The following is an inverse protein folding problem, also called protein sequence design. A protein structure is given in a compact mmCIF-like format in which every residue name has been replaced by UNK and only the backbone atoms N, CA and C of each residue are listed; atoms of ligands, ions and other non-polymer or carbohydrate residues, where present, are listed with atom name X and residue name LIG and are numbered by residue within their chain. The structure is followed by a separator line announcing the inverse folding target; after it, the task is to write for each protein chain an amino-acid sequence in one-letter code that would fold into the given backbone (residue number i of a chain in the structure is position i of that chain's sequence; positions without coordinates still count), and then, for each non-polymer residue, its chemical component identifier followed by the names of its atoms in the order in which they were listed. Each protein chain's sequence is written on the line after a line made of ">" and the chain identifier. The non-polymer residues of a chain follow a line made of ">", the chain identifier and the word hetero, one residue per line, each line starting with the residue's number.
data_IF_310502767553
#
_entry.id   IF_310502767553
#
_cell.length_a   1.000
_cell.length_b   1.000
_cell.length_c   1.000
_cell.angle_alpha   90.00
_cell.angle_beta   90.00
_cell.angle_gamma   90.00
#
_symmetry.space_group_name_H-M   'P 1'
#
loop_
_entity.id
_entity.type
_entity.pdbx_description
1 polymer ?
#
# COMPACT_ATOMS: atom_id res chain seq x y z
N UNK A 1 5.22 -24.79 -6.45
CA UNK A 1 4.26 -24.87 -5.31
C UNK A 1 3.05 -24.04 -5.54
N UNK A 2 2.46 -24.52 -4.13
CA UNK A 2 0.93 -23.88 -3.79
C UNK A 2 1.39 -22.35 -3.23
N UNK A 3 0.74 -21.49 -3.00
CA UNK A 3 1.49 -20.26 -2.68
C UNK A 3 0.00 -19.35 -2.39
N UNK A 4 -0.58 -19.33 -1.35
CA UNK A 4 -2.00 -18.35 -0.54
C UNK A 4 -1.88 -17.56 -0.28
N UNK A 5 -2.43 -16.52 -0.15
CA UNK A 5 -2.09 -14.47 0.25
C UNK A 5 -3.59 -14.52 0.70
N UNK A 6 -3.32 -14.03 2.14
CA UNK A 6 -4.54 -13.90 2.93
C UNK A 6 -4.69 -12.65 2.88
N UNK A 7 -5.96 -11.50 2.36
CA UNK A 7 -6.32 -10.40 1.66
C UNK A 7 -7.45 -9.97 2.49
N UNK A 8 -7.07 -8.89 3.12
CA UNK A 8 -8.68 -8.07 3.52
C UNK A 8 -9.62 -8.37 2.72
N UNK A 9 -9.72 -7.32 1.45
CA UNK A 9 -10.74 -7.83 0.69
C UNK A 9 -10.33 -7.19 -0.83
N UNK A 10 -10.38 -8.49 -1.60
CA UNK A 10 -10.08 -8.35 -2.86
C UNK A 10 -11.12 -7.53 -3.69
N UNK A 11 -12.22 -7.24 -3.82
CA UNK A 11 -12.97 -6.51 -4.33
C UNK A 11 -13.31 -4.96 -4.40
N UNK A 12 -12.35 -4.50 -3.71
CA UNK A 12 -12.08 -2.40 -3.48
C UNK A 12 -11.09 -2.48 -4.48
N UNK A 13 -10.78 -1.00 -4.06
CA UNK A 13 -9.27 -0.39 -4.58
C UNK A 13 -8.62 -0.14 -3.74
N UNK A 14 -7.18 -0.20 -3.54
CA UNK A 14 -5.86 0.10 -3.18
C UNK A 14 -4.60 -0.38 -3.60
N UNK A 15 -3.91 0.06 -3.63
CA UNK A 15 -2.29 -0.66 -3.57
C UNK A 15 -2.08 -1.69 -3.24
N UNK A 16 -2.69 -2.32 -2.01
CA UNK A 16 -2.04 -3.86 -1.41
C UNK A 16 -2.58 -4.59 -2.67
N UNK A 17 -3.93 -4.28 -2.81
CA UNK A 17 -4.83 -5.31 -3.91
C UNK A 17 -3.78 -5.15 -5.18
N UNK A 18 -3.74 -4.03 -5.67
CA UNK A 18 -2.99 -3.97 -6.82
C UNK A 18 -1.86 -4.84 -7.00
N UNK A 19 -0.70 -4.34 -5.65
CA UNK A 19 0.60 -5.15 -5.86
C UNK A 19 0.32 -7.22 -5.30
N UNK A 20 -0.22 -7.04 -4.72
CA UNK A 20 -0.98 -8.36 -4.55
C UNK A 20 -1.61 -9.25 -5.73
N UNK A 21 -2.35 -8.68 -6.70
CA UNK A 21 -2.87 -8.86 -7.75
C UNK A 21 -1.36 -9.26 -8.67
N UNK A 22 -0.60 -8.36 -8.78
CA UNK A 22 0.23 -7.77 -10.06
C UNK A 22 1.47 -9.11 -9.58
N UNK A 23 1.56 -9.74 -8.09
CA UNK A 23 2.90 -10.66 -7.88
C UNK A 23 2.29 -11.94 -8.06
N UNK A 24 0.50 -12.25 -7.86
CA UNK A 24 -0.36 -13.21 -7.78
C UNK A 24 -0.05 -13.87 -8.93
N UNK A 25 -0.35 -12.92 -10.37
CA UNK A 25 0.23 -13.12 -11.42
C UNK A 25 0.73 -13.45 -11.98
N UNK A 26 2.00 -12.78 -11.87
CA UNK A 26 3.36 -13.50 -12.18
C UNK A 26 3.79 -14.86 -11.58
N UNK A 27 3.21 -15.03 -10.54
CA UNK A 27 3.63 -16.50 -9.73
C UNK A 27 3.11 -17.22 -10.21
N UNK A 28 2.04 -17.09 -10.48
CA UNK A 28 0.77 -17.97 -11.56
C UNK A 28 1.24 -18.91 -12.94
N UNK A 29 2.02 -18.50 -12.94
CA UNK A 29 2.75 -18.48 -14.39
C UNK A 29 3.24 -19.93 -14.35
N UNK A 30 3.94 -20.19 -12.96
CA UNK A 30 4.73 -21.83 -12.90
C UNK A 30 4.24 -22.56 -11.64
N UNK A 31 3.49 -21.47 -10.38
CA UNK A 31 2.97 -22.21 -9.42
C UNK A 31 1.21 -21.73 -9.49
N UNK A 32 0.63 -22.63 -8.25
CA UNK A 32 -0.80 -23.09 -7.94
C UNK A 32 -0.64 -21.78 -7.45
N UNK A 33 -1.67 -20.96 -7.51
CA UNK A 33 -1.90 -19.40 -6.40
C UNK A 33 -2.97 -19.37 -6.19
N UNK A 34 -3.52 -18.76 -5.09
CA UNK A 34 -4.46 -18.69 -4.58
C UNK A 34 -4.48 -17.31 -3.97
N UNK A 35 -5.43 -16.45 -3.38
CA UNK A 35 -6.11 -15.58 -3.25
C UNK A 35 -7.46 -15.38 -1.85
N UNK A 36 -6.89 -15.81 -0.88
CA UNK A 36 -8.30 -16.05 0.39
C UNK A 36 -8.82 -14.34 0.86
N UNK A 37 -9.71 -14.30 0.26
CA UNK A 37 -10.39 -12.39 0.35
C UNK A 37 -11.12 -12.79 1.88
N UNK A 38 -11.24 -12.11 2.89
CA UNK A 38 -11.21 -12.52 4.04
C UNK A 38 -13.19 -11.76 3.85
N UNK A 39 -13.16 -10.85 2.96
CA UNK A 39 -14.84 -9.81 2.71
C UNK A 39 -14.87 -9.98 1.20
N UNK A 40 -16.12 -10.16 0.42
CA UNK A 40 -16.70 -10.01 -0.38
C UNK A 40 -17.59 -9.37 -0.01
N UNK A 41 -17.39 -7.93 -0.75
CA UNK A 41 -18.51 -6.67 -0.83
C UNK A 41 -19.27 -6.47 -2.38
N UNK A 42 -18.61 -6.95 -3.45
CA UNK A 42 -18.66 -6.56 -4.67
C UNK A 42 -19.07 -7.73 -5.39
N UNK A 43 -20.14 -7.98 -6.56
CA UNK A 43 -19.77 -9.68 -7.84
C UNK A 43 -18.19 -9.58 -8.09
N UNK A 44 -17.84 -8.83 -8.83
CA UNK A 44 -16.80 -8.80 -8.94
C UNK A 44 -15.61 -7.91 -8.64
N UNK A 45 -14.08 -7.99 -8.23
CA UNK A 45 -13.37 -7.11 -8.11
C UNK A 45 -12.95 -6.13 -8.75
N UNK A 46 -12.95 -5.01 -8.56
CA UNK A 46 -13.37 -3.33 -8.93
C UNK A 46 -11.94 -3.29 -9.72
N UNK A 47 -10.68 -4.27 -9.58
CA UNK A 47 -9.40 -3.89 -10.04
C UNK A 47 -9.28 -5.23 -11.44
N UNK A 48 -10.27 -5.89 -11.62
CA UNK A 48 -10.17 -6.75 -12.58
C UNK A 48 -9.74 -8.10 -11.76
N UNK A 49 -9.68 -9.56 -11.72
CA UNK A 49 -9.33 -10.74 -11.21
C UNK A 49 -8.17 -11.28 -11.91
N UNK A 50 -7.39 -11.64 -11.23
CA UNK A 50 -6.18 -12.30 -12.46
C UNK A 50 -6.91 -13.70 -12.48
N UNK A 51 -6.93 -14.01 -14.09
CA UNK A 51 -7.71 -15.09 -14.71
C UNK A 51 -6.95 -16.53 -14.15
N UNK A 52 -5.61 -16.29 -14.08
CA UNK A 52 -4.99 -17.27 -13.60
C UNK A 52 -4.77 -17.63 -12.06
N UNK A 53 -5.59 -16.84 -11.42
CA UNK A 53 -5.63 -17.33 -9.71
C UNK A 53 -7.04 -17.60 -9.38
N UNK A 54 -7.23 -18.27 -8.84
CA UNK A 54 -7.83 -18.84 -7.75
C UNK A 54 -8.59 -17.87 -6.54
N UNK A 55 -9.54 -17.44 -6.61
CA UNK A 55 -9.94 -16.33 -5.48
C UNK A 55 -11.42 -16.64 -4.79
N UNK A 56 -11.18 -17.09 -3.29
CA UNK A 56 -11.78 -17.35 -2.35
C UNK A 56 -12.12 -16.74 -1.38
N UNK A 57 -13.33 -16.35 -1.46
CA UNK A 57 -14.07 -15.06 -0.44
C UNK A 57 -14.34 -15.91 1.01
N UNK A 58 -14.08 -15.40 2.20
CA UNK A 58 -14.48 -15.91 3.30
C UNK A 58 -15.73 -15.50 3.53
N UNK A 59 -16.31 -14.03 3.76
CA UNK A 59 -17.54 -13.54 4.47
C UNK A 59 -18.12 -12.83 3.02
N UNK A 60 -19.12 -12.95 2.82
CA UNK A 60 -19.77 -12.24 2.00
C UNK A 60 -20.75 -11.34 2.49
N UNK A 61 -20.58 -9.81 2.14
CA UNK A 61 -21.09 -8.76 2.26
C UNK A 61 -22.18 -8.32 1.61
N UNK A 62 -22.31 -8.90 0.43
CA UNK A 62 -23.55 -8.48 -0.89
C UNK A 62 -24.60 -8.31 -0.10
N UNK A 63 -24.90 -7.18 0.01
CA UNK A 63 -26.47 -7.38 0.49
C UNK A 63 -27.41 -8.21 -0.30
N UNK A 64 -27.51 -8.04 -1.30
CA UNK A 64 -28.55 -8.47 -2.50
C UNK A 64 -28.14 -10.57 -2.62
N UNK A 65 -27.22 -11.32 -1.52
CA UNK A 65 -26.70 -12.23 -1.89
C UNK A 65 -27.32 -13.33 -1.44
N UNK A 66 -27.42 -14.06 -1.38
CA UNK A 66 -28.53 -15.35 -1.26
C UNK A 66 -26.85 -16.00 -0.15
N UNK A 67 -26.33 -15.93 -0.10
CA UNK A 67 -25.08 -15.98 1.29
C UNK A 67 -24.35 -15.10 1.67
N UNK A 68 -25.37 -14.04 2.03
CA UNK A 68 -25.08 -12.90 2.85
C UNK A 68 -24.99 -13.08 4.13
N UNK A 69 -23.65 -12.92 4.88
CA UNK A 69 -23.11 -13.15 6.12
C UNK A 69 -23.50 -12.12 7.24
N UNK A 70 -24.37 -10.88 6.92
CA UNK A 70 -24.24 -9.61 7.51
C UNK A 70 -25.22 -10.19 8.56
N UNK A 71 -26.08 -11.02 8.50
CA UNK A 71 -27.01 -11.36 9.79
C UNK A 71 -26.53 -12.59 10.69
N UNK A 72 -25.82 -12.97 10.44
CA UNK A 72 -25.12 -13.66 11.15
C UNK A 72 -25.01 -13.37 12.75
N UNK A 73 -25.01 -13.64 14.08
CA UNK A 73 -24.66 -13.04 15.21
C UNK A 73 -23.62 -12.99 15.69
N UNK A 74 -22.31 -14.09 14.74
CA UNK A 74 -21.40 -13.54 15.14
C UNK A 74 -20.47 -12.85 14.36
N UNK A 75 -21.44 -12.03 13.53
CA UNK A 75 -21.09 -10.83 12.73
C UNK A 75 -20.94 -9.46 13.66
N UNK A 76 -22.23 -9.78 14.33
CA UNK A 76 -22.01 -7.99 15.41
C UNK A 76 -21.38 -8.21 16.74
N UNK A 77 -20.58 -9.39 16.69
CA UNK A 77 -19.98 -9.45 17.95
C UNK A 77 -18.14 -9.01 17.59
N UNK A 78 -17.72 -8.54 18.55
CA UNK A 78 -16.14 -8.15 18.15
C UNK A 78 -15.08 -9.04 18.00
N UNK A 79 -14.27 -9.09 16.66
CA UNK A 79 -13.30 -9.71 16.89
C UNK A 79 -12.34 -10.36 18.01
N UNK A 80 -11.72 -11.25 18.45
CA UNK A 80 -10.80 -11.53 19.45
C UNK A 80 -9.53 -11.94 19.04
N UNK A 81 -9.33 -12.30 17.57
CA UNK A 81 -7.77 -12.78 17.08
C UNK A 81 -7.37 -11.28 16.38
N UNK A 82 -8.04 -11.08 15.37
CA UNK A 82 -7.60 -9.67 14.82
C UNK A 82 -7.21 -8.23 15.91
N UNK A 83 -6.14 -7.69 15.82
CA UNK A 83 -5.98 -7.21 16.50
C UNK A 83 -6.67 -6.01 17.00
N UNK A 84 -7.03 -4.86 17.97
CA UNK A 84 -8.34 -3.81 18.08
C UNK A 84 -6.66 -3.00 17.98
N UNK A 85 -5.63 -2.90 17.85
CA UNK A 85 -4.85 -1.87 17.58
C UNK A 85 -4.86 -1.69 15.68
N UNK A 86 -5.33 -2.62 14.78
CA UNK A 86 -5.28 -2.54 13.57
C UNK A 86 -6.30 -1.34 13.33
N UNK A 87 -6.33 -0.58 12.44
CA UNK A 87 -6.98 0.47 11.69
C UNK A 87 -8.05 -0.16 11.25
N UNK A 88 -8.51 -1.21 10.90
CA UNK A 88 -9.11 -2.21 10.65
C UNK A 88 -10.10 -3.11 11.97
N UNK A 89 -9.91 -2.90 12.64
CA UNK A 89 -10.53 -4.00 13.34
C UNK A 89 -12.14 -3.98 13.70
N UNK A 90 -12.84 -2.48 13.41
CA UNK A 90 -13.92 -2.56 13.68
C UNK A 90 -14.68 -3.04 12.35
N UNK A 91 -13.82 -3.25 11.03
CA UNK A 91 -14.73 -4.28 10.02
C UNK A 91 -14.09 -5.80 10.80
N UNK A 92 -13.33 -5.90 11.47
CA UNK A 92 -13.46 -8.02 11.88
C UNK A 92 -14.32 -8.10 13.26
N UNK A 93 -14.93 -9.14 12.99
CA UNK A 93 -15.84 -9.65 13.76
C UNK A 93 -15.55 -11.05 14.75
N UNK A 94 -16.35 -11.72 15.54
CA UNK A 94 -15.94 -13.21 15.73
C UNK A 94 -16.09 -13.92 14.86
N UNK A 95 -16.93 -13.92 13.32
CA UNK A 95 -17.45 -14.57 12.44
C UNK A 95 -15.92 -14.50 11.79
N UNK A 96 -15.42 -13.23 11.30
CA UNK A 96 -14.46 -13.68 10.38
C UNK A 96 -12.91 -14.26 11.16
N UNK A 97 -12.98 -13.99 12.27
CA UNK A 97 -11.78 -14.78 13.09
C UNK A 97 -11.79 -16.33 13.47
N UNK A 98 -12.85 -16.69 13.21
CA UNK A 98 -13.40 -18.40 13.31
C UNK A 98 -13.54 -18.72 11.61
N UNK A 99 -13.64 -17.84 10.72
CA UNK A 99 -13.90 -18.30 8.94
C UNK A 99 -11.97 -18.27 9.07
N UNK A 100 -11.44 -17.34 8.92
CA UNK A 100 -9.92 -17.19 8.80
C UNK A 100 -9.17 -18.14 9.49
N UNK A 101 -9.59 -18.70 10.88
CA UNK A 101 -8.97 -19.37 11.82
C UNK A 101 -9.05 -21.15 10.99
N UNK A 102 -10.38 -21.42 10.63
CA UNK A 102 -10.91 -22.61 10.13
C UNK A 102 -10.35 -22.86 8.57
N UNK A 103 -10.18 -21.95 7.94
CA UNK A 103 -9.56 -21.68 6.58
C UNK A 103 -8.04 -22.25 6.61
N UNK A 104 -7.19 -21.24 7.59
CA UNK A 104 -6.05 -21.48 7.70
C UNK A 104 -5.37 -22.38 8.42
N UNK A 105 -6.10 -23.57 9.16
CA UNK A 105 -5.88 -24.99 9.87
C UNK A 105 -5.44 -25.72 9.21
N UNK A 106 -7.04 -25.68 8.15
CA UNK A 106 -7.46 -26.68 7.12
C UNK A 106 -6.25 -26.55 5.92
N UNK A 107 -5.73 -25.23 5.57
CA UNK A 107 -5.24 -25.19 4.34
C UNK A 107 -4.02 -26.04 3.97
N UNK A 108 -4.15 -26.76 3.13
CA UNK A 108 -2.79 -27.35 1.98
C UNK A 108 -2.04 -26.20 1.24
N UNK A 109 -0.82 -25.99 2.25
CA UNK A 109 -0.67 -24.36 1.24
C UNK A 109 1.16 -24.80 1.17
N UNK A 110 2.38 -25.18 0.70
CA UNK A 110 3.64 -25.00 0.98
C UNK A 110 3.96 -23.33 1.33
N UNK A 111 2.94 -22.00 1.24
CA UNK A 111 3.35 -20.72 1.72
C UNK A 111 2.09 -19.94 1.83
N UNK A 112 1.65 -19.80 2.94
CA UNK A 112 1.19 -18.81 3.43
C UNK A 112 1.48 -16.80 3.49
N UNK A 113 0.94 -16.04 3.02
CA UNK A 113 1.36 -15.12 2.80
C UNK A 113 0.41 -13.79 3.70
N UNK A 114 0.33 -13.22 3.93
CA UNK A 114 -0.53 -12.35 4.97
C UNK A 114 0.05 -10.92 4.35
N UNK A 115 -1.00 -10.31 3.85
CA UNK A 115 -0.88 -8.67 4.01
C UNK A 115 -1.10 -7.47 4.53
N UNK A 116 -1.14 -7.77 5.67
CA UNK A 116 -1.41 -6.56 6.90
C UNK A 116 -1.32 -6.92 7.97
N UNK A 117 -0.67 -6.35 9.28
CA UNK A 117 -0.60 -6.61 10.40
C UNK A 117 -1.91 -7.32 11.17
N UNK A 118 -2.83 -7.46 11.29
CA UNK A 118 -4.08 -8.50 11.58
C UNK A 118 -4.19 -9.22 11.26
N UNK A 119 -3.77 -9.66 9.71
CA UNK A 119 -3.81 -10.97 8.95
C UNK A 119 -2.94 -11.86 9.13
N UNK A 120 -1.37 -10.69 9.28
CA UNK A 120 0.21 -12.00 9.53
C UNK A 120 -0.06 -12.42 10.99
N UNK A 121 -1.05 -11.91 11.96
CA UNK A 121 -1.02 -12.11 13.56
C UNK A 121 -2.31 -13.52 12.93
N UNK A 122 -3.51 -13.38 12.20
CA UNK A 122 -3.89 -14.75 12.15
C UNK A 122 -3.35 -15.85 11.50
N UNK A 123 -2.19 -15.59 10.35
CA UNK A 123 -1.57 -16.93 10.22
C UNK A 123 -0.77 -17.40 10.91
N UNK A 124 0.27 -16.23 11.89
CA UNK A 124 1.42 -16.25 13.03
C UNK A 124 0.36 -17.39 13.97
N UNK A 125 -0.86 -17.01 14.29
CA UNK A 125 -1.70 -18.56 15.19
C UNK A 125 -2.37 -19.81 14.48
N UNK A 126 -2.69 -19.59 13.19
CA UNK A 126 -3.70 -20.65 12.72
C UNK A 126 -3.17 -21.66 11.78
N UNK A 127 -2.20 -20.89 10.78
CA UNK A 127 -1.68 -21.64 9.86
C UNK A 127 -1.20 -22.63 10.05
N UNK A 128 -1.07 -23.52 9.06
CA UNK A 128 -1.23 -24.75 9.84
C UNK A 128 0.53 -25.64 9.65
N UNK A 129 0.94 -25.82 10.26
CA UNK A 129 2.29 -26.12 11.02
C UNK A 129 3.10 -26.35 10.06
N UNK A 130 2.94 -27.40 8.92
CA UNK A 130 4.09 -27.43 8.29
C UNK A 130 3.91 -26.70 6.65
N UNK A 131 3.10 -25.32 7.03
CA UNK A 131 3.11 -24.01 5.69
C UNK A 131 4.41 -22.98 6.18
N UNK A 132 5.02 -22.67 5.35
CA UNK A 132 5.81 -21.35 5.68
C UNK A 132 5.04 -20.23 5.77
N UNK A 133 5.42 -19.26 7.07
CA UNK A 133 4.33 -18.36 7.39
C UNK A 133 5.10 -17.27 6.20
N UNK A 134 5.04 -16.52 5.88
CA UNK A 134 5.55 -14.89 5.41
C UNK A 134 4.55 -13.32 5.68
N UNK A 135 4.91 -12.92 6.54
CA UNK A 135 3.88 -11.43 6.63
C UNK A 135 4.30 -10.39 5.66
N UNK A 136 3.75 -10.02 4.86
CA UNK A 136 4.02 -9.28 3.96
C UNK A 136 3.30 -7.55 4.51
N UNK A 137 4.23 -6.72 4.79
CA UNK A 137 3.70 -5.18 5.25
C UNK A 137 3.80 -4.34 4.15
N UNK A 138 2.80 -3.50 4.01
CA UNK A 138 2.33 -2.44 3.02
C UNK A 138 2.35 -0.94 3.59
N UNK A 139 2.14 -1.13 5.42
CA UNK A 139 2.13 0.23 6.13
C UNK A 139 3.63 0.02 6.07
N UNK A 140 4.40 1.76 6.55
CA UNK A 140 5.44 1.37 7.75
C UNK A 140 5.44 1.18 8.68
N UNK A 141 6.14 0.63 9.33
CA UNK A 141 6.25 0.30 11.05
C UNK A 141 6.10 1.54 11.42
N UNK A 142 6.85 2.75 11.15
CA UNK A 142 6.58 4.16 11.75
C UNK A 142 4.89 4.69 11.58
N UNK A 143 4.29 3.70 10.90
CA UNK A 143 2.86 3.94 10.69
C UNK A 143 2.09 3.49 11.86
N UNK A 144 2.36 2.82 12.65
CA UNK A 144 1.97 1.52 13.36
C UNK A 144 2.19 2.24 14.93
N UNK A 145 0.76 2.21 15.52
CA UNK A 145 0.74 3.20 17.00
C UNK A 145 1.53 1.81 18.16
N UNK A 146 1.84 2.35 19.23
CA UNK A 146 3.00 1.69 20.36
C UNK A 146 1.61 0.25 20.45
N UNK A 147 0.96 -0.10 20.50
CA UNK A 147 -0.30 -1.33 20.50
C UNK A 147 -0.05 -2.02 19.60
N UNK A 148 0.34 -2.00 18.28
CA UNK A 148 0.18 -2.54 16.76
C UNK A 148 1.85 -2.84 17.09
N UNK A 149 2.65 -2.04 17.56
CA UNK A 149 4.06 -2.97 17.25
C UNK A 149 4.44 -3.51 18.67
N UNK A 150 3.47 -3.64 19.68
CA UNK A 150 3.33 -4.60 20.61
C UNK A 150 2.95 -5.58 20.10
N UNK A 151 1.93 -5.87 19.71
CA UNK A 151 1.62 -7.31 18.89
C UNK A 151 2.09 -7.51 17.84
N UNK A 152 2.78 -7.04 17.30
CA UNK A 152 3.97 -7.34 16.11
C UNK A 152 5.27 -8.13 17.00
N UNK A 153 6.05 -7.00 17.57
CA UNK A 153 7.18 -7.77 18.34
C UNK A 153 6.70 -9.40 18.93
N UNK A 154 5.26 -9.18 19.52
CA UNK A 154 4.99 -10.60 20.08
C UNK A 154 4.54 -11.59 19.07
N UNK A 155 3.74 -11.47 18.39
CA UNK A 155 3.71 -12.42 17.15
C UNK A 155 4.31 -12.78 16.39
N UNK A 156 4.86 -11.41 15.70
CA UNK A 156 5.40 -12.36 14.42
C UNK A 156 6.95 -13.06 14.55
N UNK A 157 7.65 -13.52 15.70
CA UNK A 157 7.91 -14.41 16.12
C UNK A 157 8.04 -16.18 15.86
N UNK A 158 6.78 -15.87 15.61
CA UNK A 158 5.92 -16.94 14.80
C UNK A 158 5.83 -17.27 13.52
N UNK A 159 6.48 -16.48 12.74
CA UNK A 159 6.36 -15.90 11.36
C UNK A 159 7.91 -16.35 10.78
N UNK A 160 8.02 -17.32 9.68
CA UNK A 160 9.21 -17.69 8.56
C UNK A 160 9.84 -15.91 8.43
N UNK A 161 9.24 -15.18 7.85
CA UNK A 161 10.20 -14.40 6.96
C UNK A 161 8.68 -12.90 7.41
N UNK A 162 9.33 -11.62 6.65
CA UNK A 162 8.67 -10.84 6.91
C UNK A 162 9.10 -9.77 5.95
N UNK A 163 8.75 -9.54 5.01
CA UNK A 163 8.91 -8.81 3.85
C UNK A 163 8.10 -7.28 4.12
N UNK A 164 8.89 -6.34 3.62
CA UNK A 164 8.58 -4.83 3.57
C UNK A 164 8.50 -4.43 2.07
N UNK A 165 8.31 -2.97 2.07
CA UNK A 165 8.53 -3.12 0.35
C UNK A 165 9.62 -1.88 0.06
N UNK A 166 10.38 -1.45 0.80
CA UNK A 166 11.25 -0.37 1.32
C UNK A 166 12.61 -0.80 2.12
N UNK A 167 13.33 -1.03 1.85
CA UNK A 167 14.71 -1.63 2.78
C UNK A 167 15.20 -0.71 3.79
N UNK A 168 14.25 0.68 3.83
CA UNK A 168 14.66 1.81 5.27
C UNK A 168 13.85 0.70 5.80
N UNK A 169 12.74 0.42 5.77
CA UNK A 169 11.44 0.00 6.52
C UNK A 169 11.84 -2.00 7.31
N UNK A 170 12.41 -2.35 5.90
CA UNK A 170 13.19 -3.80 6.38
C UNK A 170 14.37 -3.21 7.81
N UNK A 171 15.02 -2.61 7.34
CA UNK A 171 15.72 -1.99 8.55
C UNK A 171 15.10 -1.63 10.22
N UNK A 172 14.13 -1.31 9.98
CA UNK A 172 13.31 -0.86 11.18
C UNK A 172 12.29 -1.98 11.82
N UNK A 173 12.19 -2.79 10.86
CA UNK A 173 11.64 -4.61 11.52
C UNK A 173 13.09 -4.93 11.97
N UNK A 174 13.90 -5.48 11.43
CA UNK A 174 15.44 -5.53 11.74
C UNK A 174 15.76 -5.29 13.24
N UNK A 175 15.47 -3.78 13.42
CA UNK A 175 15.87 -3.17 14.83
C UNK A 175 14.71 -3.43 16.03
N UNK A 176 13.61 -3.60 15.22
CA UNK A 176 12.58 -4.27 16.47
C UNK A 176 12.69 -5.33 17.21
N UNK A 177 13.89 -6.14 16.75
CA UNK A 177 14.66 -7.79 17.10
C UNK A 177 13.16 -8.73 17.34
N UNK A 178 13.05 -9.18 15.90
CA UNK A 178 12.41 -10.57 15.74
C UNK A 178 13.08 -11.53 15.55
N UNK A 179 13.26 -12.25 16.40
CA UNK A 179 14.37 -13.71 16.47
C UNK A 179 13.78 -14.67 15.96
N UNK A 180 14.28 -15.29 15.14
CA UNK A 180 14.49 -16.30 13.77
C UNK A 180 13.52 -16.02 12.99
N UNK A 181 13.15 -14.52 12.26
CA UNK A 181 12.19 -14.02 11.17
C UNK A 181 13.52 -13.23 10.11
N UNK A 182 13.11 -13.76 9.15
CA UNK A 182 13.89 -13.22 8.22
C UNK A 182 13.04 -11.77 7.93
N UNK A 183 13.84 -10.88 7.64
CA UNK A 183 13.52 -9.51 7.46
C UNK A 183 14.03 -9.34 6.03
N UNK A 184 13.28 -9.00 4.75
CA UNK A 184 13.84 -8.64 4.19
C UNK A 184 12.93 -7.87 2.82
N UNK A 185 13.57 -6.72 2.63
CA UNK A 185 13.13 -5.64 1.77
C UNK A 185 12.35 -6.29 -0.21
N UNK A 186 11.37 -6.30 -0.62
CA UNK A 186 10.65 -6.74 -1.85
C UNK A 186 10.02 -6.02 -1.96
N UNK A 187 10.34 -4.73 -3.20
CA UNK A 187 9.35 -3.90 -3.72
C UNK A 187 8.24 -4.71 -4.51
N UNK A 188 6.97 -3.44 -4.45
CA UNK A 188 5.61 -3.78 -4.98
C UNK A 188 6.04 -3.78 -6.89
N UNK A 189 5.68 -4.82 -7.36
CA UNK A 189 5.75 -5.07 -8.54
C UNK A 189 4.45 -3.92 -9.23
N UNK A 190 5.12 -3.31 -10.72
CA UNK A 190 4.04 -2.72 -11.70
C UNK A 190 4.24 -3.13 -12.73
N UNK A 191 3.45 -3.82 -13.64
CA UNK A 191 3.22 -4.21 -14.61
C UNK A 191 3.75 -3.56 -15.70
N UNK A 192 4.15 -3.72 -16.95
CA UNK A 192 4.62 -2.90 -17.88
C UNK A 192 3.46 -2.04 -18.57
N UNK A 193 3.34 -1.05 -19.24
CA UNK A 193 2.25 -0.25 -19.70
C UNK A 193 2.26 -0.71 -20.94
N UNK A 194 1.25 -0.77 -21.28
CA UNK A 194 0.45 -1.22 -22.78
C UNK A 194 1.02 -0.15 -23.73
N UNK A 195 1.23 1.15 -23.48
CA UNK A 195 1.51 2.84 -23.97
C UNK A 195 3.13 2.09 -24.57
N UNK A 196 3.30 3.33 -25.74
CA UNK A 196 4.67 3.52 -25.72
C UNK A 196 5.06 4.73 -24.65
N UNK A 197 6.45 4.78 -24.37
CA UNK A 197 6.57 5.65 -23.88
C UNK A 197 6.42 7.39 -24.12
N UNK A 198 5.67 8.63 -23.40
CA UNK A 198 5.45 9.34 -23.49
C UNK A 198 6.54 10.15 -24.86
N UNK A 199 6.00 11.09 -25.42
CA UNK A 199 6.57 11.75 -26.27
C UNK A 199 7.40 13.00 -25.57
N UNK A 200 6.64 13.65 -24.41
CA UNK A 200 6.44 14.89 -23.31
C UNK A 200 6.02 15.99 -24.73
N UNK A 201 5.43 15.82 -25.38
CA UNK A 201 4.54 17.35 -26.36
C UNK A 201 3.27 17.34 -25.50
N UNK A 202 2.84 17.07 -24.56
CA UNK A 202 1.86 17.30 -23.83
C UNK A 202 2.32 18.34 -22.68
N UNK A 203 1.66 19.72 -23.06
CA UNK A 203 2.26 20.60 -21.77
C UNK A 203 1.51 20.21 -20.40
N UNK A 204 1.31 19.26 -19.56
CA UNK A 204 0.78 18.23 -18.80
C UNK A 204 1.64 18.11 -17.67
N UNK A 205 1.38 18.66 -16.48
CA UNK A 205 2.31 17.19 -15.23
C UNK A 205 0.63 17.17 -14.68
N UNK A 206 0.79 15.98 -14.73
CA UNK A 206 0.67 14.77 -13.91
C UNK A 206 0.49 14.31 -12.38
N UNK A 207 -0.80 14.56 -11.56
CA UNK A 207 -0.59 13.76 -10.04
C UNK A 207 -1.57 12.49 -10.02
N UNK A 208 -1.35 11.77 -9.32
CA UNK A 208 -2.56 10.32 -9.12
C UNK A 208 -2.39 9.82 -7.88
N UNK A 209 -3.75 9.53 -7.30
CA UNK A 209 -3.77 8.68 -6.15
C UNK A 209 -4.86 10.00 -4.72
N UNK A 210 -5.20 8.71 -4.04
CA UNK A 210 -6.84 9.15 -3.40
C UNK A 210 -6.15 10.19 -2.70
N UNK A 211 -7.37 11.22 -2.73
CA UNK A 211 -7.60 12.65 -2.25
C UNK A 211 -7.70 12.46 -0.59
N UNK A 212 -6.78 12.68 -0.24
CA UNK A 212 -6.43 12.59 1.46
C UNK A 212 -5.20 13.08 1.67
N UNK A 213 -5.01 14.61 2.84
CA UNK A 213 -4.32 15.00 3.49
C UNK A 213 -3.17 14.84 3.36
N UNK A 214 -2.82 13.23 3.40
CA UNK A 214 -1.17 13.06 3.39
C UNK A 214 -0.70 12.97 2.00
N UNK A 215 -1.93 13.11 0.96
CA UNK A 215 -1.17 13.21 -0.27
C UNK A 215 -0.84 14.61 -0.91
N UNK A 216 -0.98 15.76 -0.02
CA UNK A 216 -0.57 16.94 0.25
C UNK A 216 -0.93 17.49 -1.00
N UNK A 217 -1.99 17.11 -1.85
CA UNK A 217 -2.89 18.32 -2.96
C UNK A 217 -3.11 19.49 -3.00
N UNK A 218 -3.12 19.81 -1.67
CA UNK A 218 -3.02 21.45 -1.35
C UNK A 218 -1.74 22.02 -1.62
N UNK A 219 -1.02 21.23 -0.97
CA UNK A 219 0.70 22.02 -1.38
C UNK A 219 0.99 21.89 -2.86
N UNK A 220 0.68 20.72 -3.67
CA UNK A 220 1.01 20.71 -4.55
C UNK A 220 -0.30 22.19 -5.64
N UNK A 221 -1.45 22.70 -5.72
CA UNK A 221 -1.88 23.21 -5.94
C UNK A 221 -1.60 24.46 -5.75
N UNK A 222 -0.64 25.23 -4.63
CA UNK A 222 -0.06 26.51 -4.04
C UNK A 222 1.18 26.26 -4.75
N UNK A 223 1.62 25.32 -5.09
CA UNK A 223 3.19 25.24 -5.59
C UNK A 223 2.58 25.31 -7.69
N UNK A 224 1.59 24.99 -7.98
CA UNK A 224 1.28 25.32 -9.59
C UNK A 224 0.88 26.46 -9.62
N UNK A 225 0.60 27.04 -8.67
CA UNK A 225 0.18 28.76 -8.88
C UNK A 225 1.03 29.80 -9.78
N UNK A 226 2.82 29.13 -8.71
CA UNK A 226 3.80 30.06 -9.46
C UNK A 226 4.32 29.48 -10.90
N UNK A 227 3.99 27.78 -11.23
CA UNK A 227 4.29 27.69 -12.16
C UNK A 227 3.15 28.07 -13.36
N UNK A 228 2.08 28.24 -13.09
CA UNK A 228 0.78 28.91 -14.11
C UNK A 228 1.42 30.64 -14.76
N UNK A 229 2.08 30.78 -13.41
CA UNK A 229 2.39 32.14 -13.53
C UNK A 229 3.32 32.64 -14.58
N UNK A 230 4.57 31.71 -14.89
CA UNK A 230 5.36 31.79 -15.74
C UNK A 230 5.55 30.34 -17.01
N UNK A 231 4.58 29.25 -16.93
CA UNK A 231 4.29 28.70 -18.11
C UNK A 231 2.28 28.53 -18.28
N UNK A 232 1.87 29.98 -18.47
CA UNK A 232 0.57 30.05 -18.38
C UNK A 232 -0.16 28.96 -19.31
N UNK A 233 0.69 28.11 -20.30
CA UNK A 233 0.41 27.18 -21.35
C UNK A 233 0.45 26.10 -20.73
N UNK A 234 1.08 25.58 -19.20
CA UNK A 234 0.75 24.22 -19.12
C UNK A 234 0.03 24.23 -17.87
N UNK A 235 -0.63 22.76 -17.70
CA UNK A 235 -1.64 22.65 -16.34
C UNK A 235 -1.42 21.27 -15.51
N UNK A 236 -2.12 21.16 -14.60
CA UNK A 236 -1.94 20.50 -13.55
C UNK A 236 -2.96 19.47 -13.32
N UNK A 237 -3.09 18.17 -13.75
CA UNK A 237 -4.06 17.21 -13.38
C UNK A 237 -4.27 15.75 -12.52
N UNK A 238 -4.91 15.96 -11.46
CA UNK A 238 -5.20 15.30 -10.22
C UNK A 238 -6.01 14.28 -10.52
N UNK A 239 -5.47 13.00 -10.66
CA UNK A 239 -6.61 11.81 -11.02
C UNK A 239 -7.09 10.88 -9.49
N UNK A 240 -8.12 10.87 -9.18
CA UNK A 240 -8.16 10.55 -7.50
C UNK A 240 -9.79 10.62 -6.77
N UNK A 241 -10.21 9.41 -6.31
CA UNK A 241 -11.55 9.59 -5.64
C UNK A 241 -11.15 10.58 -4.35
N UNK A 242 -12.06 11.45 -4.07
CA UNK A 242 -11.67 11.49 -2.20
C UNK A 242 -12.64 10.40 -1.43
N UNK A 243 -12.19 10.56 0.26
CA UNK A 243 -12.66 9.91 1.15
C UNK A 243 -14.69 9.68 0.44
N UNK A 244 -15.32 9.03 1.47
CA UNK A 244 -16.73 8.72 1.49
C UNK A 244 -17.66 9.73 2.20
N UNK A 245 -16.85 10.84 2.68
CA UNK A 245 -17.23 12.31 3.13
C UNK A 245 -17.13 13.47 1.78
N UNK A 246 -16.24 13.11 0.75
CA UNK A 246 -16.06 13.75 -0.40
C UNK A 246 -15.47 15.40 0.12
N UNK A 247 -15.18 15.35 1.34
CA UNK A 247 -14.91 16.77 1.75
C UNK A 247 -13.43 17.21 1.54
N UNK A 248 -12.24 16.90 1.18
CA UNK A 248 -10.90 16.81 0.56
C UNK A 248 -11.35 17.18 -0.92
N UNK A 249 -12.26 16.97 -1.72
CA UNK A 249 -12.25 16.83 -3.33
C UNK A 249 -12.90 18.23 -3.21
N UNK A 250 -13.60 19.23 -2.36
CA UNK A 250 -14.11 20.38 -2.04
C UNK A 250 -13.38 21.49 -1.61
N UNK A 251 -12.36 21.19 -0.67
CA UNK A 251 -11.81 21.71 0.12
C UNK A 251 -10.88 22.16 -0.91
N UNK A 252 -10.11 21.66 -1.74
CA UNK A 252 -9.25 21.42 -3.13
C UNK A 252 -9.31 22.38 -4.35
N UNK A 253 -11.04 21.93 -4.66
CA UNK A 253 -11.67 22.84 -5.40
C UNK A 253 -11.72 24.41 -4.89
N UNK A 254 -12.21 24.55 -3.86
CA UNK A 254 -12.38 25.77 -3.10
C UNK A 254 -10.98 26.76 -3.05
N UNK A 255 -9.52 25.45 -2.86
CA UNK A 255 -8.89 26.77 -3.13
C UNK A 255 -8.18 27.04 -4.56
N UNK A 256 -8.54 25.62 -5.61
CA UNK A 256 -8.15 26.28 -6.69
C UNK A 256 -8.96 27.63 -6.97
N UNK A 257 -10.39 27.44 -6.96
CA UNK A 257 -10.77 28.90 -7.11
C UNK A 257 -10.50 30.52 -6.63
N UNK A 258 -10.00 29.94 -4.96
CA UNK A 258 -9.59 31.16 -4.51
C UNK A 258 -7.85 31.37 -4.99
N UNK A 259 -7.53 30.62 -5.61
CA UNK A 259 -5.76 31.14 -6.21
C UNK A 259 -6.41 31.20 -7.69
N UNK A 260 -7.08 31.38 -8.16
CA UNK A 260 -7.81 31.91 -9.56
C UNK A 260 -7.41 30.90 -10.54
N UNK A 261 -6.86 29.20 -10.35
CA UNK A 261 -6.64 28.72 -11.15
C UNK A 261 -7.19 27.16 -11.84
N UNK A 262 -8.71 28.23 -11.99
CA UNK A 262 -9.65 27.08 -12.81
C UNK A 262 -9.42 26.86 -13.99
N UNK A 263 -8.51 27.14 -14.79
CA UNK A 263 -7.85 27.11 -16.26
C UNK A 263 -7.08 26.24 -16.48
N UNK A 264 -6.19 25.67 -15.38
CA UNK A 264 -5.11 25.63 -15.02
C UNK A 264 -4.61 24.31 -13.89
N UNK A 265 -5.44 23.90 -13.56
CA UNK A 265 -5.88 23.17 -12.34
C UNK A 265 -6.92 22.55 -12.54
N UNK A 266 -6.54 21.34 -12.98
CA UNK A 266 -8.08 20.04 -12.91
C UNK A 266 -8.23 18.99 -11.87
N UNK A 267 -9.17 18.43 -11.14
CA UNK A 267 -9.48 17.53 -9.95
C UNK A 267 -10.48 16.54 -11.38
N UNK A 268 -10.13 14.89 -11.18
CA UNK A 268 -10.70 14.53 -12.05
C UNK A 268 -10.65 13.18 -10.84
N UNK A 269 -11.88 12.59 -11.64
CA UNK A 269 -12.13 11.45 -10.81
C UNK A 269 -11.22 10.04 -11.00
N UNK A 270 -11.40 8.89 -10.75
CA UNK A 270 -10.22 7.87 -11.03
C UNK A 270 -10.36 7.42 -12.52
N UNK A 271 -9.39 7.44 -12.76
CA UNK A 271 -9.13 6.75 -14.36
C UNK A 271 -9.27 5.56 -14.15
N UNK A 272 -10.28 5.12 -15.27
CA UNK A 272 -9.77 3.62 -15.02
C UNK A 272 -8.63 2.75 -16.02
N UNK A 273 -8.26 3.31 -16.79
CA UNK A 273 -6.87 3.53 -17.61
C UNK A 273 -5.78 4.67 -17.11
N UNK A 274 -5.45 4.74 -15.98
CA UNK A 274 -4.67 5.81 -15.82
C UNK A 274 -2.78 6.35 -16.52
N UNK A 275 -2.41 5.05 -16.91
CA UNK A 275 -1.47 4.59 -17.79
C UNK A 275 -1.56 5.52 -19.39
N UNK A 276 -3.31 5.76 -19.67
CA UNK A 276 -3.56 6.64 -20.68
C UNK A 276 -3.28 8.10 -20.65
N UNK A 277 -3.48 8.68 -19.33
CA UNK A 277 -3.50 9.91 -18.47
C UNK A 277 -2.22 10.47 -18.64
N UNK A 278 -1.11 9.27 -17.75
CA UNK A 278 0.53 9.44 -17.78
C UNK A 278 1.09 9.42 -19.62
N UNK A 279 0.77 8.81 -20.19
CA UNK A 279 0.38 8.60 -22.03
C UNK A 279 0.38 10.32 -22.52
N UNK A 280 -0.34 11.15 -21.67
CA UNK A 280 -0.28 12.14 -22.49
C UNK A 280 0.52 13.56 -21.29
N UNK A 281 0.85 12.93 -20.35
CA UNK A 281 1.38 13.98 -19.57
C UNK A 281 2.87 13.93 -20.04
N UNK A 282 3.43 15.32 -19.61
CA UNK A 282 5.30 15.13 -19.59
C UNK A 282 5.86 15.24 -18.42
N UNK A 283 5.27 15.85 -17.12
CA UNK A 283 5.62 15.27 -16.14
C UNK A 283 4.90 14.60 -14.93
N UNK A 284 5.12 14.06 -14.37
CA UNK A 284 4.51 12.78 -13.23
C UNK A 284 5.10 14.09 -11.80
N UNK A 285 4.45 14.27 -10.64
CA UNK A 285 4.56 14.91 -9.13
C UNK A 285 3.48 13.82 -8.47
N UNK A 286 4.27 14.01 -7.48
CA UNK A 286 3.42 13.94 -5.52
C UNK A 286 4.63 13.91 -4.64
N UNK A 287 2.87 14.80 -3.90
CA UNK A 287 3.40 15.50 -3.06
C UNK A 287 3.42 15.69 -1.25
N UNK A 288 3.75 14.09 -1.70
CA UNK A 288 2.96 13.37 -0.37
C UNK A 288 4.13 13.47 1.18
N UNK A 289 3.14 14.25 1.91
CA UNK A 289 4.34 13.91 3.16
C UNK A 289 4.52 12.57 3.82
N UNK A 290 4.17 11.26 3.19
CA UNK A 290 4.77 10.40 3.75
C UNK A 290 4.45 9.17 2.80
N UNK A 291 4.95 8.12 2.05
CA UNK A 291 4.57 6.67 1.37
C UNK A 291 5.59 5.49 1.77
N UNK A 292 4.30 5.17 1.61
CA UNK A 292 5.09 3.09 2.09
C UNK A 292 5.75 2.87 0.95
N UNK A 293 5.84 2.94 -0.36
CA UNK A 293 6.23 2.75 -1.36
C UNK A 293 6.37 3.93 -2.70
N UNK A 294 5.27 3.99 -3.06
CA UNK A 294 5.24 5.20 -4.11
C UNK A 294 4.41 4.29 -5.72
N UNK A 295 3.19 3.79 -5.50
CA UNK A 295 3.29 2.56 -6.85
C UNK A 295 3.00 3.90 -8.07
N UNK A 296 2.39 4.95 -7.93
CA UNK A 296 2.04 5.87 -9.11
C UNK A 296 3.38 6.75 -9.63
N UNK A 297 4.46 6.83 -8.39
CA UNK A 297 5.94 7.15 -8.85
C UNK A 297 6.20 5.84 -9.67
N UNK A 298 6.59 4.72 -9.39
CA UNK A 298 6.71 3.72 -10.88
C UNK A 298 5.98 3.41 -11.65
N UNK A 299 4.47 3.34 -11.68
CA UNK A 299 3.52 4.12 -12.68
C UNK A 299 4.15 5.11 -14.04
N UNK A 300 4.34 6.38 -12.66
CA UNK A 300 4.25 7.04 -14.33
C UNK A 300 6.11 6.75 -14.94
N UNK A 301 7.38 5.86 -13.97
CA UNK A 301 8.49 5.93 -15.10
C UNK A 301 7.98 4.98 -15.88
N UNK A 302 7.07 4.33 -15.71
CA UNK A 302 6.69 3.48 -16.19
C UNK A 302 6.08 3.71 -17.67
N UNK A 303 5.86 4.47 -17.66
CA UNK A 303 5.45 5.50 -19.16
C UNK A 303 6.42 6.44 -19.60
N UNK A 304 7.44 6.62 -19.17
CA UNK A 304 8.38 7.19 -19.43
C UNK A 304 8.47 8.49 -18.84
N UNK A 305 7.62 9.48 -17.91
CA UNK A 305 7.75 10.22 -17.03
C UNK A 305 8.65 10.37 -16.19
N UNK A 306 9.65 11.77 -16.35
CA UNK A 306 10.31 11.98 -15.58
C UNK A 306 9.44 12.73 -13.88
N UNK A 307 9.70 12.55 -12.79
CA UNK A 307 8.90 12.30 -11.53
C UNK A 307 9.29 13.33 -10.76
N UNK A 308 8.78 14.65 -10.26
CA UNK A 308 9.19 15.72 -9.45
C UNK A 308 8.43 14.78 -8.02
N UNK A 309 8.67 14.23 -7.15
CA UNK A 309 8.43 13.86 -5.85
C UNK A 309 9.24 14.71 -4.31
N UNK A 310 8.04 14.66 -3.13
CA UNK A 310 8.77 15.03 -2.20
C UNK A 310 9.62 13.79 -1.65
N UNK A 311 10.77 14.30 -0.96
CA UNK A 311 11.43 13.53 -0.33
C UNK A 311 11.07 12.66 1.13
N UNK A 312 9.73 12.58 1.47
CA UNK A 312 9.21 12.21 2.25
C UNK A 312 9.77 10.41 2.65
N UNK A 313 9.33 10.55 3.66
CA UNK A 313 9.77 8.77 4.50
C UNK A 313 9.62 7.58 3.80
N UNK A 314 10.21 6.83 3.25
CA UNK A 314 10.30 5.73 2.69
C UNK A 314 10.47 5.22 1.65
N UNK A 315 9.31 5.71 0.62
CA UNK A 315 9.41 5.07 -0.82
C UNK A 315 9.66 6.34 -1.96
N UNK A 316 9.85 7.24 -1.82
CA UNK A 316 10.28 8.02 -3.37
C UNK A 316 12.00 8.13 -3.43
N UNK A 317 13.00 7.91 -2.44
CA UNK A 317 13.74 7.90 -2.41
C UNK A 317 14.98 6.81 -2.96
N UNK A 318 13.75 5.41 -2.68
CA UNK A 318 13.86 4.29 -3.15
C UNK A 318 14.09 3.77 -4.47
N UNK A 319 12.93 4.61 -4.85
CA UNK A 319 12.42 4.69 -6.25
C UNK A 319 13.26 5.38 -7.23
N UNK A 320 13.42 7.00 -6.76
CA UNK A 320 13.75 7.78 -7.68
C UNK A 320 15.68 8.00 -7.53
N UNK A 321 16.15 8.29 -8.57
CA UNK A 321 17.48 8.32 -8.70
C UNK A 321 18.12 10.00 -8.49
N UNK A 322 18.07 10.79 -7.80
CA UNK A 322 17.82 12.68 -8.03
C UNK A 322 18.79 12.58 -8.72
N UNK A 323 17.78 13.68 -9.76
CA UNK A 323 18.77 14.38 -11.14
C UNK A 323 19.14 13.51 -11.99
N UNK A 324 18.29 11.85 -12.24
CA UNK A 324 18.89 11.20 -12.94
C UNK A 324 18.01 10.42 -14.19
N UNK A 325 16.63 10.17 -13.20
CA UNK A 325 15.24 9.32 -13.15
C UNK A 325 14.06 10.46 -12.56
N UNK A 326 14.07 11.95 -11.85
CA UNK A 326 13.18 12.32 -11.45
C UNK A 326 14.20 13.25 -10.29
N UNK A 327 13.14 13.94 -9.32
CA UNK A 327 14.07 14.98 -8.63
C UNK A 327 13.07 14.92 -7.48
N UNK A 328 13.76 15.20 -6.34
CA UNK A 328 13.44 14.74 -5.37
C UNK A 328 13.63 16.31 -4.43
N UNK A 329 12.30 16.40 -3.82
CA UNK A 329 12.23 17.94 -3.31
C UNK A 329 11.75 17.89 -1.74
N UNK A 330 11.95 18.85 -0.38
CA UNK A 330 12.24 18.57 0.53
C UNK A 330 10.13 19.43 0.50
N UNK A 331 9.93 17.59 1.71
CA UNK A 331 8.51 17.83 2.14
C UNK A 331 8.32 18.97 2.37
N UNK A 332 6.44 19.58 2.74
CA UNK A 332 6.07 20.51 3.00
C UNK A 332 6.51 22.11 2.27
N UNK A 333 7.08 21.81 1.19
CA UNK A 333 7.86 23.39 0.55
C UNK A 333 7.46 23.10 -0.63
N UNK A 334 6.65 24.33 -1.00
CA UNK A 334 5.45 24.09 -1.91
C UNK A 334 6.63 24.81 -3.33
N UNK A 335 7.46 26.02 -2.78
CA UNK A 335 8.26 26.86 -3.79
C UNK A 335 9.42 25.69 -4.01
N UNK A 336 9.78 24.99 -2.86
CA UNK A 336 10.92 23.61 -3.80
C UNK A 336 9.81 22.99 -5.08
N UNK A 337 8.87 22.56 -4.82
CA UNK A 337 8.05 21.73 -5.83
C UNK A 337 7.56 22.44 -7.32
N UNK A 338 7.99 23.80 -7.08
CA UNK A 338 7.35 25.01 -8.27
C UNK A 338 8.63 25.25 -8.72
N UNK A 339 9.74 25.06 -8.51
CA UNK A 339 10.80 25.61 -9.02
C UNK A 339 11.37 23.88 -9.85
N UNK A 340 11.75 22.60 -8.92
CA UNK A 340 11.45 22.00 -9.84
C UNK A 340 10.91 21.38 -11.11
N UNK A 341 9.84 21.72 -10.79
CA UNK A 341 8.48 21.44 -12.38
C UNK A 341 9.04 22.68 -12.85
N UNK A 342 9.18 23.92 -12.73
CA UNK A 342 9.98 24.66 -14.08
C UNK A 342 10.73 24.72 -14.06
N UNK A 343 11.96 24.20 -13.68
CA UNK A 343 13.02 23.67 -14.36
C UNK A 343 13.04 22.70 -14.97
N UNK A 344 11.81 21.28 -15.06
CA UNK A 344 11.61 20.53 -16.13
C UNK A 344 11.00 20.95 -17.56
N UNK A 345 9.99 22.26 -16.98
CA UNK A 345 9.45 22.72 -17.71
C UNK A 345 10.03 23.59 -19.21
N UNK A 346 11.37 24.04 -18.72
CA UNK A 346 11.72 25.29 -19.03
C UNK A 346 12.71 24.58 -19.70
N UNK A 347 13.25 23.02 -19.57
CA UNK A 347 14.12 22.31 -20.16
C UNK A 347 13.72 21.22 -20.88
N UNK A 348 13.40 21.42 -22.49
CA UNK A 348 12.36 19.77 -23.09
C UNK A 348 13.70 18.71 -22.88
N UNK A 349 15.29 19.22 -23.48
CA UNK A 349 16.04 17.71 -23.36
C UNK A 349 16.53 17.47 -22.41
N UNK A 350 17.31 17.92 -21.30
CA UNK A 350 16.78 17.70 -19.38
C UNK A 350 15.46 16.26 -19.62
N UNK A 351 13.93 17.26 -19.74
CA UNK A 351 12.66 16.34 -19.09
C UNK A 351 12.86 15.30 -20.35
N UNK A 352 12.94 15.11 -21.34
CA UNK A 352 13.35 13.72 -22.21
C UNK A 352 14.12 12.65 -21.86
N UNK A 353 15.72 13.38 -21.95
CA UNK A 353 16.66 12.54 -20.95
C UNK A 353 16.39 11.76 -19.50
N UNK A 354 16.03 12.65 -18.65
CA UNK A 354 15.17 12.00 -17.67
C UNK A 354 14.16 10.98 -17.72
N UNK A 355 13.17 11.53 -18.72
CA UNK A 355 11.83 10.06 -18.53
C UNK A 355 12.30 9.16 -19.12
N UNK A 356 13.20 9.18 -20.31
CA UNK A 356 13.60 8.12 -20.87
C UNK A 356 14.19 7.11 -19.60
N UNK A 357 15.45 7.95 -18.45
CA UNK A 357 16.21 7.40 -18.24
C UNK A 357 14.92 6.68 -16.70
N UNK A 358 13.74 7.18 -16.30
CA UNK A 358 12.76 6.60 -15.74
C UNK A 358 11.96 5.41 -16.06
N UNK A 359 11.80 5.46 -17.21
CA UNK A 359 11.65 4.52 -18.23
C UNK A 359 12.44 3.17 -18.05
N UNK A 360 13.36 3.04 -18.26
CA UNK A 360 14.84 1.93 -17.98
C UNK A 360 14.54 1.61 -16.80
N UNK A 361 15.08 2.52 -15.43
CA UNK A 361 15.07 2.46 -13.99
C UNK A 361 13.94 1.62 -13.99
N UNK A 362 12.57 1.86 -14.19
CA UNK A 362 11.62 1.41 -13.69
C UNK A 362 11.66 -0.35 -14.28
N UNK A 363 12.52 -0.54 -14.86
CA UNK A 363 12.31 -2.32 -14.96
C UNK A 363 12.43 -2.77 -14.11
N UNK A 364 13.11 -2.67 -13.32
CA UNK A 364 13.45 -3.28 -11.98
C UNK A 364 12.11 -3.47 -10.55
N UNK A 365 11.34 -2.75 -11.14
CA UNK A 365 10.06 -3.16 -10.82
C UNK A 365 8.90 -4.24 -11.29
N UNK A 366 9.21 -4.69 -12.66
CA UNK A 366 9.11 -5.61 -13.34
C UNK A 366 8.16 -7.28 -12.44
N UNK A 367 7.07 -7.35 -12.74
CA UNK A 367 6.36 -8.30 -12.20
C UNK A 367 7.27 -9.32 -12.60
N UNK A 368 7.93 -10.22 -13.09
CA UNK A 368 8.49 -11.29 -12.94
C UNK A 368 9.57 -11.40 -12.22
N UNK A 369 10.47 -9.85 -12.02
CA UNK A 369 11.89 -10.05 -11.58
C UNK A 369 11.42 -9.58 -9.77
N UNK A 370 9.91 -9.40 -9.37
CA UNK A 370 9.69 -9.27 -8.57
C UNK A 370 9.23 -10.38 -7.59
N UNK A 371 8.68 -11.16 -8.41
CA UNK A 371 8.07 -12.51 -8.31
C UNK A 371 8.97 -13.79 -8.01
N UNK A 372 10.74 -13.49 -8.75
CA UNK A 372 11.69 -14.21 -8.62
C UNK A 372 12.08 -13.98 -7.20
N UNK A 373 12.31 -12.80 -6.69
CA UNK A 373 12.87 -12.49 -5.20
C UNK A 373 11.75 -12.99 -4.37
N UNK A 374 10.96 -12.89 -4.34
CA UNK A 374 9.93 -13.87 -3.88
C UNK A 374 9.80 -15.13 -3.59
N UNK A 375 10.48 -15.71 -4.97
CA UNK A 375 10.48 -17.36 -5.50
C UNK A 375 11.78 -17.70 -4.15
N UNK A 376 13.05 -16.77 -4.59
CA UNK A 376 14.01 -16.84 -3.86
C UNK A 376 14.25 -17.21 -2.31
N UNK A 377 13.51 -16.29 -1.71
CA UNK A 377 12.96 -16.45 -0.50
C UNK A 377 12.24 -17.40 -0.07
N UNK A 378 11.42 -17.87 -0.70
CA UNK A 378 10.14 -18.89 -0.46
C UNK A 378 10.96 -20.62 -0.54
N UNK A 379 12.36 -20.96 -1.44
CA UNK A 379 12.44 -22.02 -1.84
C UNK A 379 13.05 -21.66 -0.59
N UNK A 380 14.19 -20.99 -0.45
CA UNK A 380 15.03 -20.51 1.08
C UNK A 380 14.79 -21.22 2.03
N UNK A 381 13.16 -20.67 2.29
CA UNK A 381 12.60 -20.75 3.24
C UNK A 381 12.55 -22.79 3.63
N UNK A 382 11.96 -22.83 2.47
CA UNK A 382 11.31 -24.37 2.30
C UNK A 382 12.01 -25.23 2.78
N UNK A 383 13.35 -25.17 2.15
CA UNK A 383 14.79 -25.68 2.18
C UNK A 383 15.24 -25.65 3.74
N UNK A 384 15.11 -24.98 4.79
CA UNK A 384 15.20 -24.85 6.13
C UNK A 384 14.24 -25.56 7.16
N UNK A 385 13.27 -25.53 6.61
CA UNK A 385 12.00 -25.60 7.01
C UNK A 385 10.88 -25.11 8.04
N UNK A 386 9.89 -25.22 8.20
CA UNK A 386 9.59 -24.23 8.93
C UNK A 386 9.69 -24.06 10.71
N UNK A 387 9.81 -22.65 11.14
CA UNK A 387 10.48 -22.09 12.39
C UNK A 387 9.34 -22.52 13.37
N UNK A 388 9.70 -21.31 14.34
CA UNK A 388 8.93 -21.49 15.63
C UNK A 388 7.42 -21.82 15.42
N UNK A 389 6.56 -22.48 15.84
CA UNK A 389 5.11 -23.11 16.13
C UNK A 389 4.52 -22.27 17.51
N UNK A 390 4.87 -22.07 18.12
CA UNK A 390 4.64 -21.39 19.81
C UNK A 390 5.29 -20.77 20.56
N UNK A 391 4.51 -20.12 21.24
CA UNK A 391 5.47 -19.18 22.37
C UNK A 391 5.86 -19.01 23.68
N UNK A 392 5.12 -20.44 23.93
CA UNK A 392 4.89 -20.98 25.11
C UNK A 392 4.43 -20.23 26.17
N UNK A 393 3.54 -21.27 27.65
CA UNK A 393 2.75 -20.12 28.28
C UNK A 393 3.67 -18.70 28.96
N UNK A 394 4.25 -18.76 29.28
CA UNK A 394 4.86 -17.63 29.91
C UNK A 394 4.99 -16.33 29.18
N UNK A 395 5.44 -16.51 27.66
CA UNK A 395 5.17 -15.84 26.85
C UNK A 395 4.06 -14.96 26.44
N UNK A 396 2.95 -16.04 26.14
CA UNK A 396 1.28 -15.47 26.39
C UNK A 396 0.84 -14.88 28.00
N UNK A 397 1.29 -15.21 28.34
CA UNK A 397 0.70 -14.96 29.96
C UNK A 397 1.64 -13.12 30.31
N UNK A 398 2.61 -13.15 29.91
CA UNK A 398 3.44 -11.57 30.05
C UNK A 398 2.59 -10.84 29.00
N UNK A 399 2.77 -11.46 27.62
CA UNK A 399 1.84 -10.33 26.62
C UNK A 399 0.43 -9.92 26.94
N UNK A 400 -0.46 -10.43 27.49
CA UNK A 400 -1.66 -10.24 27.92
C UNK A 400 -1.61 -9.51 29.01
N UNK A 401 -0.87 -9.25 29.62
CA UNK A 401 -0.62 -8.84 31.08
C UNK A 401 -0.10 -7.20 30.73
N UNK A 402 0.88 -7.51 29.42
CA UNK A 402 1.04 -6.18 29.19
C UNK A 402 0.44 -5.43 28.08
N UNK A 403 -0.85 -6.11 27.16
CA UNK A 403 -1.50 -5.45 26.64
C UNK A 403 -2.70 -4.56 27.20
N UNK A 404 -3.02 -5.37 28.45
CA UNK A 404 -3.90 -5.06 29.39
C UNK A 404 -3.69 -3.47 30.05
N UNK A 405 -1.94 -3.45 30.36
CA UNK A 405 -1.48 -2.29 30.73
C UNK A 405 -1.83 -1.49 30.23
N UNK A 406 -0.87 -1.64 28.48
CA UNK A 406 -1.70 -0.86 27.55
C UNK A 406 -2.76 -0.08 27.74
N UNK A 407 -3.74 -0.79 27.09
CA UNK A 407 -5.34 -0.49 27.08
C UNK A 407 -5.83 0.37 28.19
N UNK A 408 -5.25 -0.03 29.36
CA UNK A 408 -5.85 1.23 30.57
C UNK A 408 -5.16 2.38 30.15
N UNK A 409 -3.68 2.09 30.42
CA UNK A 409 -3.22 3.53 29.85
C UNK A 409 -3.78 4.38 28.81
N UNK A 410 -4.20 3.97 27.98
CA UNK A 410 -4.79 4.68 26.42
C UNK A 410 -6.23 5.32 27.28
N UNK A 411 -7.09 4.33 28.14
CA UNK A 411 -8.59 4.77 28.19
C UNK A 411 -8.04 5.50 29.30
N UNK A 412 -7.05 5.79 30.34
CA UNK A 412 -6.97 7.38 31.06
C UNK A 412 -6.33 8.10 30.55
N UNK A 413 -5.56 8.21 29.50
CA UNK A 413 -5.36 9.19 28.36
C UNK A 413 -6.27 9.97 27.92
N UNK A 414 -7.42 8.73 27.28
CA UNK A 414 -8.27 9.35 26.38
C UNK A 414 -9.21 10.12 26.94
N UNK A 415 -9.88 9.73 28.40
CA UNK A 415 -10.38 9.99 29.52
C UNK A 415 -9.89 11.56 29.88
N UNK A 416 -8.72 11.77 30.34
CA UNK A 416 -7.78 12.90 30.54
C UNK A 416 -8.00 14.39 29.37
N UNK A 417 -7.90 13.36 27.86
CA UNK A 417 -8.03 14.58 26.68
C UNK A 417 -9.52 15.20 26.69
N UNK A 418 -10.54 14.46 27.28
CA UNK A 418 -11.97 14.84 27.01
C UNK A 418 -12.41 15.87 28.28
N UNK A 419 -11.81 15.82 29.50
CA UNK A 419 -11.86 16.67 30.36
C UNK A 419 -11.08 17.68 30.46
N UNK A 420 -10.23 18.21 29.12
CA UNK A 420 -9.30 19.25 29.11
C UNK A 420 -10.08 19.81 27.70
N UNK A 421 -11.19 19.43 27.54
CA UNK A 421 -11.63 19.77 25.74
C UNK A 421 -13.47 20.33 26.42
N UNK A 422 -13.85 20.25 27.86
CA UNK A 422 -14.70 20.97 28.50
C UNK A 422 -14.32 21.95 29.66
#
# INVERSE_FOLDING_TARGET
>A
MRISFLLHNAYTFGGTIRSTFNLATALAAHHDVEIISVFRTRETPAMGAPSQVLLTPLVDLRGKSAHYDGDDPRHAQPARVFPRADGRHRQYSRLTDERIGRCLSGLETDVIVGTRPGLNVHIARHAHPAAIRVGQEHLTLSGHGLRMRHEIRHRYPLLDALTTVTEADAQAYRQLGLPDVRVQAIANSVPPMNTRPTEHTGKVVVAAGRLIPVKRYDLLIKAFADVAATHPDWQLRIFGNGDTTGDEKHTLATLIDNLGLKDHVFLNDHADALESEFAKASIAVSASDRESFGMTIVEAMRCGLPVVATDCPLGPREIITHGVDGRLVRPGRAQDLATALCDLIGDDALRRRMGEAAWHNSARYAPNHIAEQHLDLYRDLLRRGPGRRSLGPLREAAHQARTAAIDTAHTLRSAARRTRKR
#
